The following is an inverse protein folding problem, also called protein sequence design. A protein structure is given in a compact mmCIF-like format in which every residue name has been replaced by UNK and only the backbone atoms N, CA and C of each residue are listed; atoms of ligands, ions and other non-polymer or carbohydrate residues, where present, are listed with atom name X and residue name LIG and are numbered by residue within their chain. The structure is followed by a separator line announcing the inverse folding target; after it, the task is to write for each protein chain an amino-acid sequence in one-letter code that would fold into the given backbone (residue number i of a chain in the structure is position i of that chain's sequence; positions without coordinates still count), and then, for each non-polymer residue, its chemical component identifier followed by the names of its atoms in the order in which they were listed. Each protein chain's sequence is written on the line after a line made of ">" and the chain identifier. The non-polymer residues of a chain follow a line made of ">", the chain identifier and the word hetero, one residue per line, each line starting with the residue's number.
data_IF_058283908056
#
_entry.id   IF_058283908056
#
_cell.length_a   1.000
_cell.length_b   1.000
_cell.length_c   1.000
_cell.angle_alpha   90.00
_cell.angle_beta   90.00
_cell.angle_gamma   90.00
#
_symmetry.space_group_name_H-M   'P 1'
#
loop_
_entity.id
_entity.type
_entity.pdbx_description
1 polymer ?
#
# COMPACT_ATOMS: atom_id res chain seq x y z
N UNK A 1 -22.97 11.70 12.97
CA UNK A 1 -22.84 11.15 11.62
C UNK A 1 -21.18 10.93 11.93
N UNK A 2 -20.99 9.57 11.33
CA UNK A 2 -19.30 9.22 11.17
C UNK A 2 -19.42 9.56 9.51
N UNK A 3 -18.07 10.12 9.60
CA UNK A 3 -17.92 10.22 7.96
C UNK A 3 -17.43 9.06 7.46
N UNK A 4 -17.88 8.57 5.99
CA UNK A 4 -17.25 7.11 5.56
C UNK A 4 -15.54 7.29 5.20
N UNK A 5 -14.95 6.36 5.54
CA UNK A 5 -13.87 6.40 5.18
C UNK A 5 -13.13 5.13 3.99
N UNK A 6 -12.62 5.88 3.08
CA UNK A 6 -11.45 5.10 2.36
C UNK A 6 -9.97 4.82 2.81
N UNK A 7 -9.06 3.72 3.34
CA UNK A 7 -8.19 3.73 3.74
C UNK A 7 -7.35 2.68 2.70
N UNK A 8 -6.37 3.64 2.04
CA UNK A 8 -5.62 2.90 1.08
C UNK A 8 -4.66 2.08 1.34
N UNK A 9 -3.97 2.02 2.61
CA UNK A 9 -2.91 0.73 3.11
C UNK A 9 -3.38 -0.43 4.24
N UNK A 10 -3.41 -1.63 4.14
CA UNK A 10 -3.32 -2.37 5.81
C UNK A 10 -2.78 -3.74 5.35
N UNK A 11 -1.99 -4.23 6.38
CA UNK A 11 -1.35 -5.80 5.94
C UNK A 11 -2.27 -7.38 6.48
N UNK A 12 -3.42 -6.93 6.38
CA UNK A 12 -4.35 -7.87 7.20
C UNK A 12 -3.79 -9.15 6.35
N UNK A 13 -3.41 -8.98 5.00
CA UNK A 13 -3.32 -10.43 4.16
C UNK A 13 -2.18 -11.02 5.01
N UNK A 14 -1.16 -9.86 5.05
CA UNK A 14 0.18 -10.78 5.43
C UNK A 14 -0.18 -11.23 6.89
N UNK A 15 -0.96 -10.86 7.63
CA UNK A 15 -1.64 -10.74 9.19
C UNK A 15 -2.00 -12.53 9.35
N UNK A 16 -2.79 -12.85 7.96
CA UNK A 16 -3.59 -13.99 8.04
C UNK A 16 -2.62 -15.04 7.81
N UNK A 17 -1.75 -14.48 6.93
CA UNK A 17 -0.78 -15.85 5.93
C UNK A 17 0.30 -16.04 7.28
N UNK A 18 0.51 -15.03 7.54
CA UNK A 18 2.01 -15.15 9.10
C UNK A 18 1.51 -16.13 10.04
N UNK A 19 0.64 -15.35 10.89
CA UNK A 19 0.80 -15.31 12.81
C UNK A 19 -0.43 -17.08 12.78
N UNK A 20 -0.12 -17.72 13.63
CA UNK A 20 -0.97 -18.87 13.58
C UNK A 20 -2.09 -18.41 13.88
N UNK A 21 -3.64 -19.13 13.36
CA UNK A 21 -4.59 -18.94 14.73
C UNK A 21 -4.89 -17.35 14.39
N UNK A 22 -4.30 -16.29 13.66
CA UNK A 22 -4.85 -14.98 13.21
C UNK A 22 -6.46 -14.93 12.58
N UNK A 23 -7.46 -14.16 13.02
CA UNK A 23 -8.41 -13.78 13.27
C UNK A 23 -8.39 -12.40 12.93
N UNK A 24 -9.54 -12.26 11.70
CA UNK A 24 -10.10 -10.92 11.29
C UNK A 24 -10.41 -10.18 12.10
N UNK A 25 -11.26 -10.98 12.77
CA UNK A 25 -12.60 -10.30 13.25
C UNK A 25 -11.71 -10.36 15.03
N UNK A 26 -10.55 -10.43 15.43
CA UNK A 26 -10.14 -10.01 16.89
C UNK A 26 -8.89 -8.63 16.76
N UNK A 27 -9.39 -8.07 17.63
CA UNK A 27 -9.44 -6.54 17.80
C UNK A 27 -7.93 -6.13 18.19
N UNK A 28 -7.35 -7.54 19.06
CA UNK A 28 -6.80 -7.40 19.84
C UNK A 28 -5.48 -7.93 19.52
N UNK A 29 -5.49 -8.76 17.93
CA UNK A 29 -4.77 -9.01 17.44
C UNK A 29 -3.71 -8.38 16.25
N UNK A 30 -4.69 -7.42 15.51
CA UNK A 30 -4.45 -6.64 15.42
C UNK A 30 -5.12 -5.34 14.02
N UNK A 31 -4.71 -3.82 14.93
CA UNK A 31 -5.99 -2.67 14.36
C UNK A 31 -6.17 -2.48 12.80
N UNK A 32 -6.78 -3.17 12.38
CA UNK A 32 -7.48 -3.06 10.88
C UNK A 32 -7.82 -4.33 10.91
N UNK A 33 -8.85 -4.97 12.10
CA UNK A 33 -9.70 -5.92 12.47
C UNK A 33 -10.69 -5.45 11.89
N UNK A 34 -11.98 -6.14 11.13
CA UNK A 34 -12.51 -5.57 11.09
C UNK A 34 -14.01 -4.91 11.80
N UNK A 35 -13.84 -5.80 12.98
CA UNK A 35 -14.66 -4.52 14.05
C UNK A 35 -14.39 -2.98 14.67
N UNK A 36 -12.72 -2.77 14.42
CA UNK A 36 -12.42 -1.71 14.39
C UNK A 36 -12.92 -1.06 12.82
N UNK A 37 -12.77 -1.32 11.89
CA UNK A 37 -12.43 -0.55 10.29
C UNK A 37 -14.27 -0.09 10.41
N UNK A 38 -14.76 -1.37 11.28
CA UNK A 38 -16.64 -0.45 11.12
C UNK A 38 -16.66 0.21 12.47
N UNK A 39 -16.08 0.23 13.16
CA UNK A 39 -15.92 1.27 14.89
C UNK A 39 -15.43 2.52 14.53
N UNK A 40 -14.47 2.40 13.32
CA UNK A 40 -13.86 4.20 12.97
C UNK A 40 -14.36 4.19 11.76
N UNK A 41 -15.75 4.04 10.95
CA UNK A 41 -16.14 4.13 10.13
C UNK A 41 -15.89 4.24 8.43
N UNK A 42 -14.64 3.19 8.62
CA UNK A 42 -13.95 2.69 7.26
C UNK A 42 -15.15 2.14 6.64
N UNK A 43 -15.29 2.18 5.30
CA UNK A 43 -16.57 1.83 4.30
C UNK A 43 -15.55 0.98 3.35
N UNK A 44 -14.43 1.27 2.52
CA UNK A 44 -13.66 0.88 1.49
C UNK A 44 -11.87 0.33 2.16
N UNK A 45 -11.49 -0.15 2.28
CA UNK A 45 -10.32 -0.81 2.54
C UNK A 45 -9.66 -1.73 1.55
N UNK A 46 -8.21 -0.83 1.03
CA UNK A 46 -6.98 -1.30 0.30
C UNK A 46 -6.63 -2.41 1.21
N UNK A 47 -5.99 -3.75 1.23
CA UNK A 47 -5.72 -4.64 1.75
C UNK A 47 -3.96 -5.02 0.72
N UNK A 48 -3.14 -4.92 1.65
CA UNK A 48 -1.79 -5.19 0.53
C UNK A 48 -1.25 -6.85 0.50
N UNK A 49 -1.12 -7.20 -0.85
CA UNK A 49 -0.25 -8.18 -0.81
C UNK A 49 1.36 -7.93 -0.33
N UNK A 50 1.98 -7.76 0.54
CA UNK A 50 2.85 -8.00 1.19
C UNK A 50 4.34 -8.80 1.37
N UNK A 51 5.13 -8.76 0.31
CA UNK A 51 6.26 -9.94 0.21
C UNK A 51 7.58 -8.59 0.49
N UNK A 52 8.55 -9.24 1.61
CA UNK A 52 10.00 -9.24 1.61
C UNK A 52 10.53 -9.48 0.68
N UNK A 53 11.63 -8.99 0.16
CA UNK A 53 13.07 -10.05 -1.16
C UNK A 53 13.37 -11.28 -0.34
N UNK A 54 12.55 -12.26 -0.63
CA UNK A 54 12.81 -13.29 -0.31
C UNK A 54 13.03 -14.64 -1.35
N UNK A 55 13.01 -15.56 -1.82
CA UNK A 55 13.03 -17.03 -2.65
C UNK A 55 11.31 -17.30 -3.10
N UNK A 56 11.03 -17.29 -1.62
CA UNK A 56 9.67 -17.36 -1.49
C UNK A 56 8.39 -16.14 -1.76
N UNK A 57 9.01 -15.19 -1.95
CA UNK A 57 8.05 -14.23 -1.82
C UNK A 57 6.95 -14.13 -3.18
N UNK A 58 6.74 -15.03 -4.55
CA UNK A 58 5.70 -15.09 -5.50
C UNK A 58 5.06 -16.45 -4.98
N UNK A 59 5.24 -16.63 -3.69
CA UNK A 59 4.21 -17.97 -2.90
C UNK A 59 3.88 -17.25 -2.28
N UNK A 60 4.26 -16.77 -1.29
CA UNK A 60 3.65 -15.96 -0.04
C UNK A 60 2.60 -14.86 -0.68
N UNK A 61 2.70 -14.18 -2.24
CA UNK A 61 2.01 -13.06 -2.80
C UNK A 61 1.12 -14.51 -2.95
N UNK A 62 1.04 -15.32 -3.62
CA UNK A 62 0.05 -15.85 -3.86
C UNK A 62 -0.89 -16.65 -3.09
N UNK A 63 -0.34 -16.97 -1.89
CA UNK A 63 -1.46 -17.16 -0.58
C UNK A 63 -2.09 -16.24 -0.13
N UNK A 64 -1.38 -14.98 0.10
CA UNK A 64 -2.06 -13.57 0.60
C UNK A 64 -2.92 -13.58 -0.74
N UNK A 65 -2.92 -13.32 -2.22
CA UNK A 65 -4.43 -13.33 -2.89
C UNK A 65 -5.47 -14.23 -2.72
N UNK A 66 -5.58 -16.38 -1.57
CA UNK A 66 -6.28 -16.79 -2.02
C UNK A 66 -6.78 -16.10 -0.71
N UNK A 67 -6.19 -16.02 0.43
CA UNK A 67 -6.63 -15.40 1.59
C UNK A 67 -7.55 -14.52 1.64
N UNK A 68 -7.55 -13.21 0.10
CA UNK A 68 -8.23 -12.15 -0.10
C UNK A 68 -9.54 -12.58 -1.09
N UNK A 69 -9.60 -13.91 -1.84
CA UNK A 69 -10.59 -14.58 -1.89
C UNK A 69 -11.66 -15.00 -0.93
N UNK A 70 -10.76 -16.05 -0.11
CA UNK A 70 -12.03 -16.49 1.15
C UNK A 70 -12.29 -15.66 2.69
N UNK A 71 -11.25 -14.41 2.29
CA UNK A 71 -12.24 -13.22 3.29
C UNK A 71 -13.59 -13.35 2.49
N UNK A 72 -13.67 -12.87 0.70
CA UNK A 72 -14.67 -12.64 0.56
C UNK A 72 -15.97 -13.67 0.77
N UNK A 73 -15.75 -14.63 0.44
CA UNK A 73 -16.08 -16.29 0.65
C UNK A 73 -16.54 -16.39 1.45
N UNK A 74 -16.01 -16.27 2.47
CA UNK A 74 -16.38 -16.79 4.32
C UNK A 74 -17.39 -16.04 4.76
N UNK A 75 -17.34 -14.78 4.59
CA UNK A 75 -17.26 -13.40 5.26
C UNK A 75 -18.57 -12.17 4.37
N UNK A 76 -19.33 -13.02 3.62
CA UNK A 76 -20.38 -12.08 2.24
C UNK A 76 -21.14 -11.16 3.33
N UNK A 77 -21.46 -11.09 4.41
CA UNK A 77 -22.03 -10.55 5.19
C UNK A 77 -21.24 -9.26 5.54
N UNK A 78 -19.81 -9.21 5.79
CA UNK A 78 -19.35 -8.39 5.58
C UNK A 78 -18.33 -7.44 4.96
N UNK A 79 -18.15 -8.04 4.01
CA UNK A 79 -17.08 -7.65 3.57
C UNK A 79 -17.32 -8.08 1.67
N UNK A 80 -17.22 -7.00 1.04
CA UNK A 80 -17.67 -7.33 -0.66
C UNK A 80 -16.50 -7.13 -1.20
N UNK A 81 -16.69 -7.69 -2.27
CA UNK A 81 -14.99 -6.61 -3.54
C UNK A 81 -15.79 -5.04 -3.97
N UNK A 82 -14.88 -4.16 -3.70
CA UNK A 82 -14.68 -2.94 -4.36
C UNK A 82 -13.88 -2.70 -5.73
N UNK A 83 -14.60 -1.99 -6.38
CA UNK A 83 -13.79 -1.76 -7.16
C UNK A 83 -13.10 -0.62 -7.94
N UNK A 84 -12.96 0.40 -6.97
CA UNK A 84 -12.30 1.80 -6.69
C UNK A 84 -13.25 2.74 -6.82
N UNK A 85 -14.50 3.05 -6.87
CA UNK A 85 -15.84 3.19 -6.98
C UNK A 85 -16.59 3.68 -5.80
N UNK A 86 -15.76 4.61 -4.89
CA UNK A 86 -16.01 5.26 -3.56
C UNK A 86 -17.72 5.32 -3.45
N UNK A 87 -17.62 6.30 -4.07
CA UNK A 87 -19.18 7.06 -4.01
C UNK A 87 -20.15 6.29 -4.24
N UNK A 88 -20.18 5.20 -5.36
CA UNK A 88 -21.03 4.51 -5.83
C UNK A 88 -21.44 3.01 -4.82
N UNK A 89 -20.05 2.52 -4.10
CA UNK A 89 -19.95 1.58 -3.13
C UNK A 89 -20.96 2.32 -1.89
N UNK A 90 -20.87 3.52 -1.18
CA UNK A 90 -21.67 3.84 -0.21
C UNK A 90 -22.76 3.84 -0.58
N UNK A 91 -23.00 4.13 -1.57
CA UNK A 91 -24.44 4.05 -2.16
C UNK A 91 -25.74 2.46 -2.19
N UNK A 92 -24.62 1.60 -2.50
CA UNK A 92 -24.77 0.34 -3.02
C UNK A 92 -25.17 -0.81 -1.93
N UNK A 93 -24.38 -0.16 -0.73
CA UNK A 93 -24.00 -1.49 0.04
C UNK A 93 -23.76 -1.09 1.59
N UNK A 94 -23.80 -1.59 2.81
CA UNK A 94 -23.54 -1.10 4.21
C UNK A 94 -21.95 -2.29 4.61
N UNK A 95 -21.47 -3.27 3.61
CA UNK A 95 -20.69 -3.84 4.35
C UNK A 95 -19.18 -3.13 3.51
N UNK A 96 -17.87 -3.66 4.12
CA UNK A 96 -16.82 -3.01 3.86
C UNK A 96 -16.10 -3.37 2.38
N UNK A 97 -16.13 -2.53 1.45
CA UNK A 97 -15.65 -2.89 0.30
C UNK A 97 -14.19 -3.24 0.29
N UNK A 98 -13.89 -4.16 -0.10
CA UNK A 98 -12.23 -4.49 0.18
C UNK A 98 -11.51 -4.81 -1.44
N UNK A 99 -10.68 -4.36 -1.46
CA UNK A 99 -9.53 -4.13 -2.84
C UNK A 99 -8.07 -4.78 -2.45
N UNK A 100 -7.36 -5.49 -3.19
CA UNK A 100 -6.45 -6.11 -3.18
C UNK A 100 -5.04 -4.80 -3.28
N UNK A 101 -4.09 -4.77 -3.56
CA UNK A 101 -3.04 -3.99 -4.05
C UNK A 101 -1.94 -5.14 -3.94
N UNK A 102 -1.18 -4.69 -4.35
CA UNK A 102 0.58 -5.02 -4.50
C UNK A 102 1.76 -4.42 -3.85
N UNK A 103 2.17 -4.43 -2.52
CA UNK A 103 2.97 -4.35 -1.73
C UNK A 103 4.46 -4.83 -2.18
N UNK A 104 5.58 -4.10 -2.70
CA UNK A 104 6.71 -4.93 -3.36
C UNK A 104 7.03 -5.55 -4.12
N UNK A 105 6.69 -5.21 -5.43
CA UNK A 105 6.81 -6.43 -6.86
C UNK A 105 8.03 -7.65 -6.65
N UNK A 106 9.06 -7.59 -5.55
CA UNK A 106 9.08 -9.25 -5.53
C UNK A 106 8.44 -10.06 -5.38
N UNK A 107 6.85 -9.99 -4.77
CA UNK A 107 6.07 -11.07 -4.56
C UNK A 107 5.46 -11.15 -6.22
N UNK A 108 5.93 -10.56 -7.50
CA UNK A 108 5.26 -11.14 -8.77
C UNK A 108 6.74 -11.60 -9.25
N UNK A 109 7.68 -11.15 -8.64
CA UNK A 109 9.06 -11.34 -9.30
C UNK A 109 10.58 -11.23 -8.55
N UNK A 110 10.91 -12.86 -7.99
CA UNK A 110 12.33 -12.60 -7.39
C UNK A 110 13.68 -12.69 -8.64
N UNK A 111 14.96 -12.53 -7.45
CA UNK A 111 16.18 -11.93 -8.21
C UNK A 111 16.34 -13.25 -9.74
N UNK A 112 15.57 -14.19 -9.24
CA UNK A 112 15.91 -15.29 -9.97
C UNK A 112 14.88 -15.84 -11.30
N UNK A 113 13.49 -15.21 -11.28
CA UNK A 113 12.55 -15.69 -11.94
C UNK A 113 12.90 -14.92 -13.32
N UNK A 114 12.36 -15.91 -14.19
CA UNK A 114 12.26 -15.48 -15.81
C UNK A 114 10.85 -14.77 -15.67
N UNK A 115 11.24 -13.84 -17.58
CA UNK A 115 10.30 -12.66 -17.16
C UNK A 115 8.86 -13.40 -17.64
N UNK A 116 8.70 -14.43 -18.35
CA UNK A 116 8.00 -15.25 -18.28
C UNK A 116 7.19 -15.96 -16.94
N UNK A 117 7.42 -16.12 -15.61
CA UNK A 117 7.10 -16.35 -14.95
C UNK A 117 6.57 -14.84 -13.60
N UNK A 118 7.21 -14.17 -14.14
CA UNK A 118 6.60 -12.63 -13.65
C UNK A 118 5.15 -12.74 -14.42
N UNK A 119 5.30 -12.49 -15.84
CA UNK A 119 4.04 -11.88 -16.93
C UNK A 119 2.84 -13.10 -15.86
N UNK A 120 3.18 -14.37 -16.14
CA UNK A 120 2.43 -15.06 -15.42
C UNK A 120 1.85 -15.22 -13.56
N UNK A 121 2.60 -14.67 -13.19
CA UNK A 121 2.56 -14.51 -11.83
C UNK A 121 1.74 -13.35 -11.70
N UNK A 122 1.73 -12.44 -12.35
CA UNK A 122 1.27 -11.13 -12.05
C UNK A 122 -0.05 -11.01 -12.67
N UNK A 123 0.06 -11.55 -13.80
CA UNK A 123 -1.80 -12.34 -14.47
C UNK A 123 -2.56 -13.22 -13.30
N UNK A 124 -1.50 -14.32 -12.76
CA UNK A 124 -2.55 -14.99 -12.19
C UNK A 124 -3.15 -14.31 -10.78
N UNK A 125 -2.09 -13.47 -10.47
CA UNK A 125 -2.85 -12.51 -8.94
C UNK A 125 -3.72 -11.55 -9.36
N UNK A 126 -3.72 -10.92 -10.56
CA UNK A 126 -4.85 -9.80 -11.10
C UNK A 126 -6.41 -10.38 -11.38
N UNK A 127 -5.93 -11.94 -11.51
CA UNK A 127 -7.22 -12.52 -12.32
C UNK A 127 -8.24 -12.92 -11.01
N UNK A 128 -6.95 -13.74 -10.06
CA UNK A 128 -7.58 -13.97 -8.73
C UNK A 128 -7.99 -12.98 -7.57
N UNK A 129 -7.84 -12.00 -7.76
CA UNK A 129 -8.44 -10.95 -7.00
C UNK A 129 -9.44 -9.79 -7.71
N UNK A 130 -9.33 -9.82 -9.20
CA UNK A 130 -9.95 -9.24 -10.30
C UNK A 130 -9.50 -7.78 -10.29
N UNK A 131 -9.27 -7.10 -9.46
CA UNK A 131 -8.33 -5.99 -9.62
C UNK A 131 -7.11 -5.31 -8.55
N UNK A 132 -6.54 -4.78 -8.75
CA UNK A 132 -5.22 -3.77 -8.07
C UNK A 132 -5.51 -1.99 -7.84
N UNK A 133 -5.92 -2.31 -6.69
CA UNK A 133 -5.66 -1.02 -6.13
C UNK A 133 -4.32 0.19 -7.19
N UNK A 134 -2.96 -0.76 -7.07
CA UNK A 134 -1.66 -0.32 -6.93
C UNK A 134 -0.80 -1.65 -7.06
N UNK A 135 0.41 -0.65 -7.16
CA UNK A 135 1.85 -1.87 -7.25
C UNK A 135 2.57 -1.00 -6.81
N UNK A 136 3.27 -1.34 -5.95
CA UNK A 136 4.75 -0.68 -5.51
C UNK A 136 6.15 -1.65 -6.01
N UNK A 137 6.58 -0.87 -6.61
CA UNK A 137 8.27 -1.74 -7.01
C UNK A 137 8.71 -2.24 -6.16
N UNK A 138 9.04 -2.01 -5.38
CA UNK A 138 9.73 -1.85 -3.61
C UNK A 138 9.14 -1.85 -2.58
N UNK A 139 9.63 -2.12 -1.27
CA UNK A 139 9.60 -2.16 -0.19
C UNK A 139 10.16 -0.91 0.71
N UNK A 140 11.19 -1.53 1.85
CA UNK A 140 12.29 -0.85 2.18
C UNK A 140 13.48 -0.84 1.64
N UNK A 141 13.86 -2.26 1.23
CA UNK A 141 15.33 -2.60 0.43
C UNK A 141 15.25 -2.34 -1.11
N UNK A 142 16.58 -2.64 -1.44
CA UNK A 142 16.44 -3.10 -3.09
C UNK A 142 16.25 -4.26 -3.43
N UNK A 143 15.14 -4.29 -4.39
CA UNK A 143 15.46 -5.94 -5.44
C UNK A 143 15.80 -5.83 -6.43
N UNK A 144 14.82 -6.25 -7.61
CA UNK A 144 15.54 -6.75 -9.01
C UNK A 144 14.81 -4.98 -9.34
N UNK A 145 13.83 -4.31 -9.13
CA UNK A 145 13.17 -3.52 -9.91
C UNK A 145 13.79 -2.20 -9.84
N UNK A 146 14.36 -1.97 -8.50
CA UNK A 146 14.61 -1.07 -8.16
C UNK A 146 15.27 -0.70 -6.61
N UNK A 147 15.34 0.19 -6.22
CA UNK A 147 16.01 0.81 -4.71
C UNK A 147 14.30 1.41 -3.79
N UNK A 148 14.55 1.05 -2.85
CA UNK A 148 13.47 1.33 -1.38
C UNK A 148 14.19 2.35 -0.57
N UNK A 149 13.49 2.93 0.07
CA UNK A 149 13.57 3.50 0.73
C UNK A 149 14.93 3.84 1.92
N UNK A 150 15.35 2.82 2.35
CA UNK A 150 16.48 2.23 3.16
C UNK A 150 17.64 2.07 1.89
N UNK A 151 17.44 2.16 0.33
CA UNK A 151 18.61 2.04 -0.08
C UNK A 151 18.52 2.51 -0.65
N UNK A 152 19.20 4.44 -0.45
CA UNK A 152 18.54 5.85 -1.12
C UNK A 152 19.75 5.65 -2.30
N UNK A 153 20.51 5.12 -2.76
CA UNK A 153 21.89 5.39 -3.94
C UNK A 153 21.47 4.63 -5.10
N UNK A 154 19.99 3.80 -5.40
CA UNK A 154 19.65 2.78 -6.09
C UNK A 154 18.60 3.54 -6.31
N UNK A 155 18.27 4.16 -7.96
CA UNK A 155 16.86 4.03 -9.04
C UNK A 155 16.37 3.17 -9.45
N UNK A 156 15.39 3.44 -10.72
CA UNK A 156 14.95 2.51 -11.59
C UNK A 156 15.71 1.69 -12.20
N UNK A 157 15.80 0.23 -12.05
CA UNK A 157 16.31 -0.87 -13.01
C UNK A 157 16.10 -1.29 -14.36
N UNK A 158 16.61 -1.66 -15.06
CA UNK A 158 16.04 -2.16 -16.69
C UNK A 158 14.71 -3.25 -16.40
N UNK A 159 14.92 -3.96 -14.92
CA UNK A 159 13.65 -4.77 -14.92
C UNK A 159 12.60 -4.17 -14.44
N UNK A 160 13.09 -2.68 -13.66
CA UNK A 160 11.58 -1.92 -13.52
C UNK A 160 11.15 -1.17 -14.26
N UNK A 161 11.89 -0.90 -15.57
CA UNK A 161 11.28 -0.08 -16.90
C UNK A 161 10.57 -1.12 -17.69
N UNK A 162 11.10 -2.43 -17.78
CA UNK A 162 10.31 -3.48 -18.37
C UNK A 162 9.60 -3.79 -17.56
N UNK A 163 8.82 -3.69 -16.24
CA UNK A 163 8.07 -3.80 -15.64
C UNK A 163 6.64 -2.83 -15.46
N UNK A 164 7.04 -1.27 -16.16
CA UNK A 164 6.69 -0.31 -16.13
C UNK A 164 5.40 -0.57 -17.54
N UNK A 165 6.89 -0.83 -18.84
CA UNK A 165 5.94 -1.18 -19.98
C UNK A 165 4.93 -2.12 -19.82
N UNK A 166 5.11 -3.45 -19.04
CA UNK A 166 4.12 -4.13 -19.00
C UNK A 166 2.81 -3.78 -18.27
N UNK A 167 2.85 -2.68 -17.17
CA UNK A 167 1.94 -2.44 -16.64
C UNK A 167 1.10 -1.03 -17.93
N UNK A 168 1.72 -0.19 -18.70
CA UNK A 168 1.22 0.49 -19.41
C UNK A 168 -0.22 -0.16 -20.18
N UNK A 169 -1.16 0.65 -20.19
CA UNK A 169 -2.23 0.15 -20.41
C UNK A 169 -3.11 -1.24 -19.65
N UNK A 170 -2.87 -1.33 -18.40
CA UNK A 170 -3.98 -2.10 -17.68
C UNK A 170 -4.32 -1.07 -16.54
N UNK A 171 -3.54 0.23 -16.79
CA UNK A 171 -4.73 1.15 -16.05
C UNK A 171 -4.56 0.49 -14.27
N UNK A 172 -3.42 0.05 -13.60
CA UNK A 172 -3.00 -0.37 -12.57
C UNK A 172 -2.28 1.01 -12.30
N UNK A 173 -2.65 2.18 -10.66
CA UNK A 173 -1.35 2.93 -10.52
C UNK A 173 -0.40 2.25 -9.76
N UNK A 174 0.79 2.81 -9.76
CA UNK A 174 1.94 2.98 -9.19
C UNK A 174 2.09 3.66 -8.78
N UNK A 175 2.52 2.81 -7.60
CA UNK A 175 2.90 3.55 -6.25
C UNK A 175 3.47 4.19 -5.69
N UNK A 176 4.74 4.88 -5.25
CA UNK A 176 5.68 5.78 -4.97
C UNK A 176 6.26 5.45 -3.35
N UNK A 177 4.90 5.14 -2.77
CA UNK A 177 5.25 4.56 -0.89
C UNK A 177 6.79 3.59 -1.04
N UNK A 178 7.64 3.77 -0.17
CA UNK A 178 8.88 2.85 -0.01
C UNK A 178 9.85 2.88 -0.84
N UNK A 179 9.93 3.78 -2.24
CA UNK A 179 10.43 4.26 -2.89
C UNK A 179 11.68 4.72 -2.35
N UNK A 180 12.87 4.57 -2.74
CA UNK A 180 14.36 6.02 -2.78
C UNK A 180 13.91 7.12 -3.86
N UNK A 181 14.28 8.26 -3.49
CA UNK A 181 14.34 9.40 -4.08
C UNK A 181 14.55 9.12 -5.62
N UNK A 182 15.94 8.43 -5.96
CA UNK A 182 16.23 7.99 -6.88
C UNK A 182 15.12 7.14 -8.06
N UNK A 183 13.95 6.46 -7.74
CA UNK A 183 13.70 5.59 -7.99
C UNK A 183 12.41 5.97 -8.33
N UNK A 184 11.69 6.98 -7.55
CA UNK A 184 10.78 7.35 -7.74
C UNK A 184 10.73 8.74 -9.19
N UNK A 185 12.10 9.62 -9.01
CA UNK A 185 12.21 10.16 -9.94
C UNK A 185 12.45 9.53 -10.92
N UNK A 186 13.00 8.36 -11.06
CA UNK A 186 13.39 7.49 -11.86
C UNK A 186 11.69 6.71 -12.89
N UNK A 187 11.05 6.69 -12.01
CA UNK A 187 9.67 6.01 -12.78
C UNK A 187 9.11 7.18 -13.30
N UNK A 188 8.95 8.42 -12.62
CA UNK A 188 8.48 9.49 -12.98
C UNK A 188 8.80 10.06 -14.79
N UNK A 189 10.17 10.01 -14.75
CA UNK A 189 10.87 10.42 -15.95
C UNK A 189 10.44 9.46 -16.40
N UNK A 190 10.34 7.97 -16.68
CA UNK A 190 10.34 6.91 -17.54
C UNK A 190 8.80 7.45 -18.08
N UNK A 191 8.01 7.07 -17.20
CA UNK A 191 6.82 7.15 -17.76
C UNK A 191 6.31 8.27 -18.59
N UNK A 192 7.27 9.60 -18.54
CA UNK A 192 7.05 10.96 -18.86
C UNK A 192 7.70 10.61 -20.05
N UNK A 193 8.67 10.44 -20.59
CA UNK A 193 9.92 9.95 -21.84
C UNK A 193 9.03 9.04 -22.90
N UNK A 194 8.15 8.75 -21.87
CA UNK A 194 7.55 7.14 -22.96
C UNK A 194 6.41 7.10 -23.17
N UNK A 195 5.95 8.67 -22.44
CA UNK A 195 4.54 8.81 -22.45
C UNK A 195 3.39 7.62 -22.41
N UNK A 196 3.71 6.85 -21.15
CA UNK A 196 2.99 5.53 -20.43
C UNK A 196 1.94 5.93 -19.52
N UNK A 197 0.93 5.35 -20.42
CA UNK A 197 -0.57 5.71 -19.24
C UNK A 197 -0.75 5.02 -18.06
N UNK A 198 0.12 5.34 -17.20
CA UNK A 198 0.39 4.83 -15.70
C UNK A 198 -0.40 5.69 -15.00
N UNK A 199 -1.29 5.16 -14.24
CA UNK A 199 -1.46 6.49 -12.93
C UNK A 199 -0.34 6.53 -11.59
N UNK A 200 -0.12 7.40 -11.33
CA UNK A 200 0.65 7.81 -9.98
C UNK A 200 0.15 7.79 -8.60
N UNK A 201 0.25 7.15 -7.66
CA UNK A 201 -0.07 7.48 -6.31
C UNK A 201 1.32 7.38 -4.90
N UNK A 202 0.57 7.98 -4.08
CA UNK A 202 1.33 6.91 -2.83
C UNK A 202 0.31 6.71 -1.47
N UNK A 203 0.23 5.31 -1.75
CA UNK A 203 -0.63 4.90 -0.79
C UNK A 203 -1.12 5.08 0.69
N UNK A 204 0.34 5.40 1.39
CA UNK A 204 0.63 5.18 2.87
C UNK A 204 1.52 6.09 3.12
N UNK A 205 2.04 7.54 2.42
CA UNK A 205 3.06 8.35 2.41
C UNK A 205 3.03 9.40 2.81
N UNK A 206 3.85 10.13 4.06
CA UNK A 206 3.62 11.55 4.83
C UNK A 206 4.43 12.34 4.34
N UNK A 207 4.96 13.65 4.64
CA UNK A 207 5.01 14.86 4.18
C UNK A 207 6.80 15.20 5.10
N UNK A 208 7.54 15.26 4.19
CA UNK A 208 9.02 15.03 4.31
C UNK A 208 9.15 16.42 5.07
N UNK A 209 8.61 17.82 4.43
CA UNK A 209 8.55 18.75 5.11
C UNK A 209 8.01 19.09 6.80
N UNK A 210 7.23 18.41 6.99
CA UNK A 210 6.69 18.13 8.31
C UNK A 210 7.58 17.20 9.33
N UNK A 211 7.87 15.96 8.96
CA UNK A 211 9.19 15.06 9.41
C UNK A 211 9.79 14.93 9.02
N UNK A 212 11.24 15.18 8.83
CA UNK A 212 12.53 14.97 8.19
C UNK A 212 12.67 13.53 8.11
N UNK A 213 11.93 12.32 7.86
CA UNK A 213 12.24 11.00 7.36
C UNK A 213 12.12 10.36 6.08
N UNK A 214 13.09 9.71 5.64
CA UNK A 214 13.21 9.33 4.08
C UNK A 214 12.06 8.23 3.70
N UNK A 215 11.57 8.01 4.46
CA UNK A 215 10.29 7.51 4.44
C UNK A 215 9.00 8.28 4.21
N UNK A 216 9.14 9.34 4.35
CA UNK A 216 8.06 10.37 4.03
C UNK A 216 8.41 11.12 2.47
N UNK A 217 7.33 11.44 1.54
CA UNK A 217 7.29 12.13 0.11
C UNK A 217 8.27 13.15 0.54
N UNK A 218 9.04 13.74 -0.45
CA UNK A 218 9.93 15.38 -0.73
C UNK A 218 8.02 16.26 -1.18
N UNK A 219 8.32 17.46 -1.32
CA UNK A 219 7.29 18.31 -1.16
C UNK A 219 7.05 18.03 -3.03
N UNK A 220 8.02 17.92 -4.04
CA UNK A 220 7.77 18.05 -5.23
C UNK A 220 8.19 16.65 -5.96
N UNK A 221 7.52 15.26 -4.71
CA UNK A 221 6.68 14.53 -5.34
C UNK A 221 5.76 14.35 -4.51
N UNK A 222 5.21 15.16 -3.71
CA UNK A 222 3.97 14.95 -3.59
C UNK A 222 3.15 16.21 -4.51
N UNK A 223 3.65 17.11 -4.71
CA UNK A 223 3.13 17.90 -5.39
C UNK A 223 2.89 17.30 -7.47
N UNK A 224 3.80 16.72 -7.86
CA UNK A 224 4.34 15.74 -9.14
C UNK A 224 2.85 14.83 -8.97
N UNK A 225 2.47 14.05 -8.27
CA UNK A 225 1.44 12.83 -7.51
C UNK A 225 0.08 14.08 -7.94
N UNK A 226 -0.04 14.95 -7.40
CA UNK A 226 -1.59 15.88 -7.03
C UNK A 226 -1.35 16.22 -8.74
N UNK A 227 -0.44 16.78 -9.23
CA UNK A 227 -0.47 17.37 -10.86
C UNK A 227 -1.06 16.07 -11.66
N UNK A 228 -0.84 14.92 -11.17
CA UNK A 228 -0.84 13.91 -12.10
C UNK A 228 -2.49 13.70 -11.45
N UNK A 229 -3.22 14.57 -11.02
CA UNK A 229 -4.24 14.02 -10.18
C UNK A 229 -4.20 12.66 -9.73
N UNK A 230 -3.28 12.22 -8.96
CA UNK A 230 -2.98 11.22 -8.07
C UNK A 230 -3.51 11.53 -6.57
N UNK A 231 -3.32 10.36 -5.50
CA UNK A 231 -3.80 10.43 -4.11
C UNK A 231 -2.48 10.21 -3.23
N UNK A 232 -3.18 11.23 -2.87
CA UNK A 232 -1.96 10.83 -1.45
C UNK A 232 -2.50 9.90 0.02
N UNK A 233 -2.34 8.83 0.21
CA UNK A 233 -2.74 8.57 2.01
C UNK A 233 -1.49 9.00 2.61
N UNK A 234 -2.35 9.57 3.76
CA UNK A 234 -1.31 9.88 5.08
C UNK A 234 -1.61 8.52 5.78
N UNK A 235 0.12 8.60 6.47
CA UNK A 235 0.37 6.87 7.09
C UNK A 235 0.37 7.36 8.69
N UNK A 236 -0.37 6.37 9.08
CA UNK A 236 -0.10 6.26 10.66
C UNK A 236 0.57 6.20 11.81
N UNK A 237 1.79 5.29 10.71
CA UNK A 237 3.07 4.84 11.87
C UNK A 237 3.81 6.17 12.65
N UNK A 238 3.58 6.37 13.87
CA UNK A 238 4.20 6.84 14.55
C UNK A 238 5.69 7.44 14.18
N UNK A 239 6.48 6.49 13.39
CA UNK A 239 8.05 6.44 13.41
C UNK A 239 7.79 7.52 12.25
N UNK A 240 6.73 7.72 11.47
CA UNK A 240 6.45 8.87 9.83
C UNK A 240 6.11 10.16 10.15
N UNK A 241 5.64 9.75 10.92
CA UNK A 241 4.82 11.11 11.92
C UNK A 241 5.67 12.18 12.50
N UNK A 242 6.13 11.68 13.74
CA UNK A 242 7.34 12.21 14.45
C UNK A 242 7.10 11.11 15.81
N UNK A 243 8.48 11.06 15.83
CA UNK A 243 8.66 9.96 17.54
C UNK A 243 8.07 10.11 18.57
N UNK A 244 7.84 11.25 18.82
CA UNK A 244 7.55 12.12 20.32
C UNK A 244 6.32 12.47 19.92
N UNK A 245 5.70 13.22 19.07
CA UNK A 245 4.46 14.21 18.61
C UNK A 245 3.45 12.76 17.56
N UNK A 246 2.79 11.83 18.06
CA UNK A 246 2.06 11.19 16.78
C UNK A 246 0.92 11.94 16.30
N UNK A 247 0.45 12.78 17.20
CA UNK A 247 -0.76 14.13 16.86
C UNK A 247 -0.34 14.97 16.02
N UNK A 248 1.25 14.66 15.38
CA UNK A 248 1.40 15.39 13.72
C UNK A 248 0.34 14.98 12.88
N UNK A 249 -0.27 13.98 13.02
CA UNK A 249 -0.88 13.23 11.66
C UNK A 249 -1.52 14.47 11.49
N UNK A 250 -1.93 15.52 12.24
CA UNK A 250 -3.34 16.47 11.62
C UNK A 250 -2.19 17.53 11.43
N UNK A 251 -0.97 17.53 11.37
CA UNK A 251 -0.38 18.67 10.59
C UNK A 251 -0.07 18.26 9.45
N UNK A 252 0.34 16.75 8.88
CA UNK A 252 0.42 16.15 7.62
C UNK A 252 -0.93 15.90 7.02
N UNK A 253 -2.12 15.94 7.64
CA UNK A 253 -3.49 15.84 7.16
C UNK A 253 -3.93 17.29 6.26
N UNK A 254 -3.49 18.53 7.43
CA UNK A 254 -3.89 19.60 7.11
C UNK A 254 -2.77 20.26 6.09
N UNK A 255 -1.74 19.76 6.38
CA UNK A 255 -0.23 19.84 4.96
C UNK A 255 -1.00 19.56 3.71
N UNK A 256 -1.18 18.24 3.69
CA UNK A 256 -1.86 17.82 2.30
C UNK A 256 -3.31 18.43 1.55
N UNK A 257 -4.37 18.65 2.81
CA UNK A 257 -5.70 19.04 2.28
C UNK A 257 -5.00 20.33 1.93
N UNK A 258 -3.94 21.46 1.96
CA UNK A 258 -2.96 22.71 1.56
C UNK A 258 -3.16 22.52 -0.11
N UNK A 259 -2.10 21.19 -0.41
CA UNK A 259 -1.83 21.09 -1.85
C UNK A 259 -3.25 20.42 -2.52
N UNK A 260 -4.01 20.15 -2.24
CA UNK A 260 -5.13 19.39 -2.79
C UNK A 260 -5.81 18.61 -1.77
N UNK A 261 -7.31 19.16 -1.31
CA UNK A 261 -8.29 18.82 -0.56
C UNK A 261 -9.32 17.19 -1.03
N UNK A 262 -9.33 17.21 -2.37
CA UNK A 262 -9.62 15.95 -2.93
C UNK A 262 -8.96 14.74 -3.30
N UNK A 263 -7.19 15.21 -2.97
CA UNK A 263 -6.14 14.44 -3.42
C UNK A 263 -5.62 13.72 -1.93
N UNK A 264 -6.20 13.74 -0.90
CA UNK A 264 -5.73 13.29 0.15
C UNK A 264 -6.88 12.35 0.67
N UNK A 265 -6.02 10.78 1.24
CA UNK A 265 -6.57 9.56 1.64
C UNK A 265 -6.22 9.46 2.68
N UNK A 266 -6.84 8.75 3.82
CA UNK A 266 -5.77 7.93 4.92
C UNK A 266 -4.93 6.42 4.17
N UNK A 267 -4.01 6.22 4.71
CA UNK A 267 -3.46 4.97 4.14
C UNK A 267 -2.66 4.78 5.96
N UNK A 268 -3.85 4.17 6.48
CA UNK A 268 -3.18 3.77 8.21
C UNK A 268 -1.73 3.05 7.93
N UNK A 269 -1.45 2.26 7.12
CA UNK A 269 -0.57 1.15 7.68
C UNK A 269 -0.35 0.35 8.66
N UNK A 270 -1.86 0.02 9.24
CA UNK A 270 -1.96 -1.14 10.56
C UNK A 270 -1.36 -2.52 9.62
N UNK A 271 -0.41 -2.66 10.89
CA UNK A 271 -0.03 -3.89 10.24
C UNK A 271 0.21 -4.56 12.09
N UNK A 272 0.80 -5.67 11.36
CA UNK A 272 0.71 -6.49 13.16
C UNK A 272 2.31 -6.84 14.04
N UNK A 273 2.05 -6.92 14.76
CA UNK A 273 3.68 -7.08 15.65
C UNK A 273 3.81 -8.47 16.48
N UNK A 274 3.09 -9.25 16.39
CA UNK A 274 3.10 -10.68 16.81
C UNK A 274 4.21 -11.46 16.45
N UNK A 275 5.39 -11.08 15.45
CA UNK A 275 6.41 -11.58 15.12
C UNK A 275 7.59 -10.65 15.51
N UNK A 276 7.32 -9.37 15.85
CA UNK A 276 8.24 -8.57 16.41
C UNK A 276 9.18 -9.05 17.99
N UNK A 277 10.29 -9.97 17.94
CA UNK A 277 10.84 -10.57 18.99
C UNK A 277 10.92 -9.54 20.20
N UNK A 278 11.09 -7.94 19.77
CA UNK A 278 10.76 -6.92 21.40
C UNK A 278 10.16 -6.87 21.56
N UNK A 279 8.99 -6.73 22.42
CA UNK A 279 7.85 -6.24 22.69
C UNK A 279 7.76 -3.95 23.09
N UNK A 280 9.12 -4.28 23.58
CA UNK A 280 9.46 -2.68 23.91
C UNK A 280 9.21 -1.96 22.42
N UNK A 281 9.20 -2.22 21.17
CA UNK A 281 9.34 -1.72 20.30
C UNK A 281 8.26 -1.61 19.68
N UNK A 282 7.29 -2.19 20.34
CA UNK A 282 5.84 -2.06 19.77
C UNK A 282 5.12 -0.63 19.55
N UNK A 283 5.10 0.20 21.04
CA UNK A 283 5.00 1.84 21.17
C UNK A 283 5.58 2.50 19.93
N UNK A 284 6.40 2.10 19.32
CA UNK A 284 7.10 3.00 18.35
C UNK A 284 6.49 3.07 16.98
N UNK A 285 5.43 2.37 16.92
CA UNK A 285 5.10 2.53 15.52
C UNK A 285 3.78 2.70 15.56
N UNK A 286 2.96 2.59 16.62
CA UNK A 286 1.34 3.23 16.92
C UNK A 286 1.28 4.00 18.02
N UNK A 287 0.37 5.21 17.85
CA UNK A 287 0.41 5.87 18.49
C UNK A 287 -0.31 5.10 19.78
N UNK A 288 0.29 5.81 21.41
CA UNK A 288 -0.23 4.86 22.35
C UNK A 288 -1.63 5.55 22.87
N UNK A 289 -2.48 5.24 23.10
CA UNK A 289 -4.09 4.46 23.16
C UNK A 289 -4.14 5.84 24.42
#
# INVERSE_FOLDING_TARGET
>A
MNLPIADLHCDLLSFLAKVPKADPFDPDQIACAFPWLKAGGVRAQVMAIYTDVHPESMELASQQADIFVQLLEDHPETVCRWDGAFQQHLESTEQLGIIASIENAAGIGTATATWKEIYAQFDALLEKVGSLAYISLTHHTENRFGGGNYTEGIGLKEDGKRLLDYLAGKRIPIDLSHTSDLLAEGILTYIDRHHLPIPVLASHSNFRSIWNHKRNLTDEFAQEIIHRNGILGVNFLRAFLDNEQPERLFEHLIYGSKLNEQGIAFGADFFYTQDFPDPSRHPIYFPLA
#
